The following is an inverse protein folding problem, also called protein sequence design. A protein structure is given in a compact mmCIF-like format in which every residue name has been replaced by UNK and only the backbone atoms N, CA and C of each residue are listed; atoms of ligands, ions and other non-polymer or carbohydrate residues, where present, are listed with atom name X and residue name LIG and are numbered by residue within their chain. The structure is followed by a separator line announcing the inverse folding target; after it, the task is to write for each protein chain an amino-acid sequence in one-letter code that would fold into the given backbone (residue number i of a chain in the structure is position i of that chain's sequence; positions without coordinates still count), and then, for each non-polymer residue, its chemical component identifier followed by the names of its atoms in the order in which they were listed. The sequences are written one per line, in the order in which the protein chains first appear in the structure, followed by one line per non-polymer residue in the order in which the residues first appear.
data_IF_465766610630
#
_entry.id   IF_465766610630
#
_cell.length_a   1.000
_cell.length_b   1.000
_cell.length_c   1.000
_cell.angle_alpha   90.00
_cell.angle_beta   90.00
_cell.angle_gamma   90.00
#
_symmetry.space_group_name_H-M   'P 1'
#
loop_
_entity.id
_entity.type
_entity.pdbx_description
1 polymer ?
#
# COMPACT_ATOMS: atom_id res chain seq x y z
N UNK A 1 -8.11 -19.94 -4.09
CA UNK A 1 -7.51 -18.68 -5.15
C UNK A 1 -7.66 -18.07 -4.08
N UNK A 2 -6.32 -17.04 -3.35
CA UNK A 2 -7.00 -16.25 -2.67
C UNK A 2 -7.26 -14.84 -3.12
N UNK A 3 -8.08 -13.96 -2.51
CA UNK A 3 -8.74 -12.66 -2.81
C UNK A 3 -7.77 -11.63 -2.73
N UNK A 4 -7.38 -10.33 -3.58
CA UNK A 4 -6.24 -9.39 -3.50
C UNK A 4 -6.96 -8.16 -3.92
N UNK A 5 -6.50 -7.11 -3.71
CA UNK A 5 -6.53 -5.62 -4.15
C UNK A 5 -5.49 -5.03 -3.82
N UNK A 6 -4.94 -4.42 -4.53
CA UNK A 6 -4.08 -3.47 -4.49
C UNK A 6 -4.25 -1.98 -4.02
N UNK A 7 -3.65 -0.74 -3.33
CA UNK A 7 -3.48 -0.04 -3.52
C UNK A 7 -2.43 0.99 -4.19
N UNK A 8 -2.42 1.60 -4.86
CA UNK A 8 -1.33 2.23 -5.40
C UNK A 8 -1.86 3.96 -5.49
N UNK A 9 -0.74 4.84 -5.08
CA UNK A 9 -1.02 6.46 -4.93
C UNK A 9 -0.25 6.80 -6.11
N UNK A 10 -0.94 8.04 -6.85
CA UNK A 10 -0.19 8.93 -7.77
C UNK A 10 1.03 9.29 -7.27
N UNK A 11 1.28 9.73 -5.76
CA UNK A 11 2.84 10.08 -5.13
C UNK A 11 2.88 9.36 -4.23
N UNK A 12 4.06 9.71 -3.50
CA UNK A 12 4.33 9.28 -1.64
C UNK A 12 3.85 10.19 -1.31
N UNK A 13 3.20 10.04 -0.35
CA UNK A 13 2.66 10.10 1.00
C UNK A 13 0.81 10.61 0.82
N UNK A 14 0.46 9.66 -0.42
CA UNK A 14 -0.79 10.20 -1.20
C UNK A 14 -1.94 9.21 -0.04
N UNK A 15 -1.81 8.71 0.90
CA UNK A 15 -2.14 7.89 2.33
C UNK A 15 -2.48 6.46 1.70
N UNK A 16 -2.13 5.71 0.89
CA UNK A 16 -1.58 4.45 0.41
C UNK A 16 -1.82 3.62 1.95
N UNK A 17 -0.51 4.06 2.76
CA UNK A 17 -0.69 3.46 4.06
C UNK A 17 -1.45 3.10 5.21
N UNK A 18 -2.26 4.59 5.33
CA UNK A 18 -3.48 4.47 5.84
C UNK A 18 -4.74 3.70 5.49
N UNK A 19 -4.82 4.04 4.31
CA UNK A 19 -5.75 3.14 3.38
C UNK A 19 -5.56 1.72 3.65
N UNK A 20 -4.91 1.26 3.59
CA UNK A 20 -4.73 -0.27 3.55
C UNK A 20 -4.95 -0.56 5.19
N UNK A 21 -4.45 0.07 5.75
CA UNK A 21 -4.50 0.13 7.16
C UNK A 21 -6.39 -0.46 7.67
N UNK A 22 -6.77 0.63 7.05
CA UNK A 22 -8.02 0.82 7.26
C UNK A 22 -9.26 -0.54 6.70
N UNK A 23 -8.17 -1.02 5.01
CA UNK A 23 -9.05 -2.04 4.78
C UNK A 23 -8.70 -3.48 6.16
N UNK A 24 -7.38 -3.23 5.93
CA UNK A 24 -7.48 -4.35 6.98
C UNK A 24 -8.07 -4.65 8.07
N UNK A 25 -8.79 -3.40 8.56
CA UNK A 25 -9.20 -3.46 10.03
C UNK A 25 -10.79 -3.46 9.48
N UNK A 26 -11.39 -2.98 8.46
CA UNK A 26 -12.53 -3.28 7.89
C UNK A 26 -13.33 -4.99 7.36
N UNK A 27 -11.95 -5.43 6.69
CA UNK A 27 -12.27 -6.92 6.32
C UNK A 27 -12.53 -7.50 7.42
N UNK A 28 -11.05 -7.62 8.21
CA UNK A 28 -11.63 -8.43 9.48
C UNK A 28 -12.27 -8.07 10.25
N UNK A 29 -12.92 -7.06 10.89
CA UNK A 29 -14.27 -7.17 11.58
C UNK A 29 -15.26 -7.86 10.91
N UNK A 30 -15.48 -7.64 9.37
CA UNK A 30 -16.27 -8.19 8.52
C UNK A 30 -16.31 -9.78 8.86
N UNK A 31 -15.26 -10.29 9.86
CA UNK A 31 -14.83 -12.06 9.75
C UNK A 31 -13.86 -12.67 9.05
N UNK A 32 -13.50 -11.44 7.73
CA UNK A 32 -12.01 -12.43 6.97
C UNK A 32 -10.72 -12.49 7.40
N UNK A 33 -10.23 -13.53 7.82
CA UNK A 33 -8.55 -14.04 7.73
C UNK A 33 -8.08 -13.12 6.38
N UNK A 34 -7.62 -11.47 6.87
CA UNK A 34 -6.85 -10.67 6.16
C UNK A 34 -5.46 -10.55 6.70
N UNK A 35 -4.90 -10.62 5.19
CA UNK A 35 -3.24 -10.20 5.20
C UNK A 35 -2.86 -8.58 4.77
N UNK A 36 -2.00 -8.05 5.04
CA UNK A 36 -1.42 -6.91 4.67
C UNK A 36 -0.41 -7.25 3.65
N UNK A 37 0.21 -6.73 2.79
CA UNK A 37 1.15 -7.25 2.13
C UNK A 37 1.70 -5.86 1.22
N UNK A 38 3.04 -5.75 1.04
CA UNK A 38 4.06 -4.58 0.76
C UNK A 38 5.13 -5.32 0.47
N UNK A 39 5.59 -5.42 -0.93
CA UNK A 39 6.72 -6.62 -1.29
C UNK A 39 7.82 -6.02 -1.11
N UNK A 40 8.12 -4.08 -1.10
CA UNK A 40 9.16 -3.65 -0.91
C UNK A 40 8.97 -2.62 -0.08
N UNK A 41 9.70 -2.36 1.28
CA UNK A 41 9.54 -0.58 1.65
C UNK A 41 10.64 -0.28 1.66
N UNK A 42 10.96 1.25 1.82
CA UNK A 42 12.11 2.20 2.27
C UNK A 42 11.68 2.70 3.13
N UNK A 43 12.24 2.59 5.01
CA UNK A 43 12.15 2.80 5.73
C UNK A 43 13.39 2.97 7.22
N UNK A 44 13.71 3.39 7.85
CA UNK A 44 14.55 3.41 8.72
C UNK A 44 13.17 3.23 9.95
N UNK A 45 11.84 3.11 10.14
CA UNK A 45 11.20 2.51 11.12
C UNK A 45 11.04 1.31 11.06
N UNK A 46 11.17 0.63 12.12
CA UNK A 46 11.24 -1.12 11.97
C UNK A 46 10.43 -1.58 12.99
N UNK A 47 9.67 -2.60 13.11
CA UNK A 47 9.27 -3.92 13.53
C UNK A 47 10.30 -4.77 14.27
N UNK A 48 10.81 -4.96 15.12
CA UNK A 48 11.72 -6.12 15.51
C UNK A 48 11.10 -7.63 15.96
N UNK A 49 10.74 -8.41 15.51
CA UNK A 49 10.41 -9.65 16.11
C UNK A 49 11.64 -10.25 16.88
N UNK A 50 11.11 -11.46 17.36
CA UNK A 50 12.27 -12.48 17.72
C UNK A 50 13.08 -12.56 16.88
N UNK A 51 13.21 -12.89 15.51
CA UNK A 51 14.21 -13.39 14.69
C UNK A 51 14.13 -12.72 13.34
N UNK A 52 13.07 -11.80 13.30
CA UNK A 52 12.98 -10.65 12.22
C UNK A 52 13.06 -9.53 11.81
N UNK A 53 13.15 -8.89 10.69
CA UNK A 53 13.01 -7.27 10.99
C UNK A 53 12.08 -6.87 10.17
N UNK A 54 10.77 -6.16 10.23
CA UNK A 54 9.66 -5.65 8.83
C UNK A 54 9.50 -4.35 9.14
N UNK A 55 9.20 -3.77 7.85
CA UNK A 55 8.55 -2.44 8.34
C UNK A 55 7.68 -2.18 9.08
N UNK A 56 7.75 -1.33 10.46
CA UNK A 56 6.69 -0.25 11.05
C UNK A 56 5.52 -0.38 10.19
N UNK A 57 5.52 -0.25 9.29
CA UNK A 57 3.70 0.07 8.89
C UNK A 57 3.38 -1.37 8.64
N UNK A 58 3.95 -2.08 7.78
CA UNK A 58 3.19 -3.76 7.67
C UNK A 58 2.53 -4.32 9.02
N UNK A 59 3.84 -3.93 10.06
CA UNK A 59 3.54 -4.67 11.32
C UNK A 59 2.13 -3.96 11.45
N UNK A 60 1.92 -2.47 11.95
CA UNK A 60 0.80 -1.87 12.14
C UNK A 60 -0.49 -2.03 11.48
N UNK A 61 -0.28 -2.55 10.18
CA UNK A 61 -1.18 -2.75 9.39
C UNK A 61 -1.77 -4.48 9.93
N UNK A 62 -0.67 -5.41 9.73
CA UNK A 62 -0.65 -6.82 10.78
C UNK A 62 -1.98 -6.59 11.90
N UNK A 63 -1.56 -5.90 12.77
CA UNK A 63 -2.45 -5.41 13.89
C UNK A 63 -3.70 -4.67 13.44
N UNK A 64 -3.60 -4.41 12.57
CA UNK A 64 -5.09 -3.94 11.88
C UNK A 64 -6.11 -5.27 11.19
N UNK A 65 -5.31 -5.79 11.08
CA UNK A 65 -5.62 -7.29 10.09
C UNK A 65 -5.87 -8.66 11.71
N UNK A 66 -5.76 -8.32 12.84
CA UNK A 66 -5.47 -8.85 13.77
C UNK A 66 -5.09 -10.31 13.25
N UNK A 67 -3.91 -10.61 12.68
CA UNK A 67 -2.92 -11.23 12.20
C UNK A 67 -1.53 -11.17 12.94
N UNK A 68 -1.37 -12.37 12.92
CA UNK A 68 0.74 -12.50 13.29
C UNK A 68 1.34 -11.61 12.44
N UNK A 69 1.99 -10.68 13.23
CA UNK A 69 3.51 -9.83 12.33
C UNK A 69 4.25 -10.85 11.86
N UNK A 70 4.49 -11.02 10.51
CA UNK A 70 5.36 -12.09 9.92
C UNK A 70 6.25 -11.44 8.78
N UNK A 71 7.36 -11.95 8.24
CA UNK A 71 7.98 -11.26 7.41
C UNK A 71 7.77 -11.05 6.17
N UNK A 72 6.90 -12.04 5.62
CA UNK A 72 6.24 -12.27 4.12
C UNK A 72 5.50 -11.02 4.18
N UNK A 73 4.66 -10.02 5.21
CA UNK A 73 4.09 -9.02 4.62
C UNK A 73 4.89 -7.84 4.55
N UNK A 74 6.52 -8.07 4.38
CA UNK A 74 7.41 -6.95 4.04
C UNK A 74 8.27 -7.84 3.46
N UNK A 75 8.12 -9.04 2.28
CA UNK A 75 9.94 -9.44 2.51
C UNK A 75 10.55 -8.85 1.99
N UNK A 76 11.16 -7.70 1.55
CA UNK A 76 12.22 -6.47 1.65
C UNK A 76 11.88 -4.86 1.94
N UNK A 77 12.86 -5.61 3.01
CA UNK A 77 12.83 -4.39 3.73
C UNK A 77 14.21 -3.10 3.25
N UNK A 78 14.55 -1.81 3.03
CA UNK A 78 15.36 -0.86 2.49
C UNK A 78 15.78 -0.20 3.97
N UNK A 79 16.54 0.06 4.56
CA UNK A 79 16.79 1.19 5.34
C UNK A 79 18.17 1.68 4.69
N UNK A 80 17.72 3.20 4.59
CA UNK A 80 18.83 3.75 4.07
C UNK A 80 19.74 4.48 4.69
N UNK A 81 20.77 4.44 4.20
CA UNK A 81 22.54 4.98 5.31
C UNK A 81 22.88 5.86 5.07
N UNK A 82 22.23 6.67 4.00
CA UNK A 82 23.08 7.90 3.31
C UNK A 82 23.80 7.30 1.98
N UNK A 83 23.89 8.27 1.11
CA UNK A 83 25.50 8.11 0.28
C UNK A 83 24.95 7.19 -1.05
N UNK A 84 23.34 7.03 -1.17
CA UNK A 84 22.55 6.31 -1.83
C UNK A 84 22.33 4.70 -1.44
N UNK A 85 23.31 4.49 -0.18
CA UNK A 85 23.03 3.23 0.31
C UNK A 85 21.85 2.69 1.35
N UNK A 86 22.06 1.06 1.15
CA UNK A 86 21.17 1.11 2.17
C UNK A 86 21.16 0.05 2.67
N UNK A 87 20.87 -0.40 4.01
CA UNK A 87 20.69 -1.77 4.67
C UNK A 87 19.71 -2.67 3.67
N UNK A 88 19.61 -3.82 3.29
CA UNK A 88 18.79 -4.63 2.83
C UNK A 88 18.51 -6.01 3.48
N UNK A 89 17.32 -6.01 3.79
CA UNK A 89 16.96 -7.09 4.54
C UNK A 89 15.81 -8.04 3.41
N UNK A 90 16.33 -9.38 3.67
CA UNK A 90 14.98 -10.18 2.64
C UNK A 90 14.29 -11.34 3.75
N UNK A 91 13.14 -11.01 3.55
CA UNK A 91 12.13 -12.13 4.62
C UNK A 91 12.71 -11.69 5.85
N UNK A 92 12.98 -10.72 6.36
CA UNK A 92 13.15 -10.26 7.63
C UNK A 92 14.30 -10.51 8.26
N UNK A 93 15.36 -10.78 7.58
CA UNK A 93 16.74 -11.29 7.60
C UNK A 93 17.69 -9.96 7.25
N UNK A 94 18.72 -10.03 7.86
CA UNK A 94 19.96 -8.77 7.06
C UNK A 94 20.15 -9.91 5.81
N UNK A 95 20.40 -9.25 4.48
CA UNK A 95 20.71 -9.28 3.83
C UNK A 95 22.49 -8.86 3.04
N UNK A 96 22.06 -7.81 3.31
CA UNK A 96 23.67 -7.11 2.93
C UNK A 96 23.34 -5.23 2.75
N UNK A 97 24.29 -4.98 3.10
CA UNK A 97 24.98 -2.93 2.64
C UNK A 97 25.07 -3.31 0.88
N UNK A 98 23.93 -2.42 0.61
CA UNK A 98 23.77 -2.75 -0.94
C UNK A 98 23.74 -0.59 -1.46
N UNK A 99 24.68 -0.60 -2.56
CA UNK A 99 24.63 0.81 -3.07
C UNK A 99 23.36 1.03 -4.21
N UNK A 100 22.60 1.79 -4.14
CA UNK A 100 21.26 2.06 -5.34
C UNK A 100 21.27 1.22 -6.26
N UNK A 101 22.29 1.58 -7.21
CA UNK A 101 22.69 0.92 -8.32
C UNK A 101 22.58 -0.63 -8.55
N UNK A 102 23.82 -0.96 -7.61
CA UNK A 102 23.69 -2.81 -7.25
C UNK A 102 22.56 -3.38 -7.07
N UNK A 103 21.41 -2.66 -6.05
CA UNK A 103 20.18 -2.96 -5.25
C UNK A 103 19.58 -3.18 -6.43
N UNK A 104 19.55 -2.34 -7.60
CA UNK A 104 18.59 -1.95 -8.68
C UNK A 104 18.63 -3.37 -9.67
N UNK A 105 20.38 -3.69 -10.29
CA UNK A 105 20.49 -3.68 -11.30
C UNK A 105 20.72 -5.79 -11.19
N UNK A 106 21.29 -5.70 -9.82
CA UNK A 106 22.14 -7.37 -9.43
C UNK A 106 20.56 -7.52 -8.43
N UNK A 107 19.85 -7.22 -7.42
CA UNK A 107 19.34 -7.65 -6.58
C UNK A 107 17.77 -7.91 -6.93
N UNK A 108 17.20 -6.52 -7.55
CA UNK A 108 15.86 -6.50 -7.88
C UNK A 108 15.56 -7.40 -9.17
N UNK A 109 16.24 -7.10 -10.29
CA UNK A 109 16.24 -7.78 -11.54
C UNK A 109 16.28 -9.25 -11.42
N UNK A 110 16.94 -9.73 -10.86
CA UNK A 110 17.46 -11.47 -10.57
C UNK A 110 16.57 -11.74 -9.19
N UNK A 111 16.42 -11.38 -8.41
CA UNK A 111 15.82 -12.55 -7.34
C UNK A 111 14.28 -11.50 -6.90
N UNK A 112 14.45 -10.29 -6.22
CA UNK A 112 13.61 -9.38 -5.84
C UNK A 112 12.16 -9.76 -6.34
N UNK A 113 11.66 -9.72 -7.46
CA UNK A 113 10.49 -10.52 -7.94
C UNK A 113 9.71 -11.75 -7.37
N UNK A 114 11.04 -12.37 -7.28
CA UNK A 114 10.94 -13.95 -6.92
C UNK A 114 10.91 -14.29 -5.56
N UNK A 115 11.03 -13.11 -4.04
CA UNK A 115 11.34 -13.03 -3.36
C UNK A 115 9.97 -12.87 -2.70
N UNK A 116 9.51 -11.77 -3.40
CA UNK A 116 7.74 -11.24 -3.31
C UNK A 116 7.05 -11.94 -3.81
N UNK A 117 7.01 -12.57 -4.63
CA UNK A 117 6.30 -13.84 -5.19
C UNK A 117 6.16 -15.16 -3.94
N UNK A 118 7.25 -15.44 -3.62
CA UNK A 118 7.16 -16.55 -2.23
C UNK A 118 6.72 -15.89 -1.22
N UNK A 119 7.25 -14.78 -0.98
CA UNK A 119 5.94 -14.35 0.41
C UNK A 119 4.91 -13.94 0.35
N UNK A 120 4.09 -13.83 -0.86
CA UNK A 120 2.82 -13.77 -1.07
C UNK A 120 1.95 -15.03 -1.40
N UNK A 121 2.39 -15.97 -1.72
CA UNK A 121 1.98 -17.35 -1.93
C UNK A 121 1.89 -18.28 -0.54
N UNK A 122 2.79 -17.44 0.49
CA UNK A 122 2.45 -18.32 1.82
C UNK A 122 1.82 -17.28 2.55
N UNK A 123 1.66 -16.22 2.29
CA UNK A 123 0.42 -15.37 2.98
C UNK A 123 -1.17 -16.00 2.61
N UNK A 124 -1.03 -16.54 1.01
CA UNK A 124 -2.23 -17.12 0.26
C UNK A 124 -2.62 -18.18 0.76
N UNK A 125 -1.84 -19.13 2.18
CA UNK A 125 -2.20 -20.35 1.76
C UNK A 125 -2.96 -20.23 3.43
N UNK A 126 -2.76 -19.34 4.01
CA UNK A 126 -3.45 -18.83 5.69
C UNK A 126 -4.35 -17.81 5.71
N UNK A 127 -4.35 -16.45 4.34
CA UNK A 127 -5.77 -15.72 4.85
C UNK A 127 -6.05 -15.80 2.98
N UNK A 128 -7.43 -15.24 3.54
CA UNK A 128 -8.59 -15.41 2.68
C UNK A 128 -8.24 -14.12 1.58
N UNK A 129 -8.14 -13.05 1.99
CA UNK A 129 -7.91 -11.36 1.48
C UNK A 129 -6.41 -11.30 1.69
N UNK A 130 -5.95 -11.07 1.10
CA UNK A 130 -4.35 -10.10 1.10
C UNK A 130 -4.81 -8.47 0.47
N UNK A 131 -4.36 -7.53 1.29
CA UNK A 131 -4.36 -5.87 0.86
C UNK A 131 -2.60 -5.79 0.18
N UNK A 132 -2.60 -5.36 -0.59
CA UNK A 132 -1.45 -4.91 -1.25
C UNK A 132 -1.21 -3.57 -1.12
N UNK A 133 -0.26 -3.00 -0.77
CA UNK A 133 0.33 -1.87 -1.17
C UNK A 133 1.23 -1.44 -2.30
N UNK A 134 1.31 -0.56 -3.12
CA UNK A 134 2.55 -0.06 -3.74
C UNK A 134 3.48 0.97 -3.24
N UNK A 135 4.72 0.97 -3.48
CA UNK A 135 5.32 2.44 -3.21
C UNK A 135 5.85 3.37 -4.58
N UNK A 136 5.77 4.33 -3.77
CA UNK A 136 6.40 5.75 -4.77
C UNK A 136 4.42 5.83 -5.82
N UNK A 137 5.09 6.04 -6.87
CA UNK A 137 3.59 6.06 -8.38
C UNK A 137 3.89 5.17 -8.83
N UNK A 138 2.96 4.43 -9.76
CA UNK A 138 3.39 3.35 -10.79
C UNK A 138 3.74 3.98 -12.07
N UNK A 139 3.67 5.47 -12.06
CA UNK A 139 4.10 6.10 -13.21
C UNK A 139 5.47 7.28 -13.35
N UNK A 140 6.45 6.06 -12.17
CA UNK A 140 7.58 6.85 -12.62
C UNK A 140 8.31 5.99 -13.13
N UNK A 141 8.66 6.28 -14.66
CA UNK A 141 8.98 5.84 -15.65
C UNK A 141 10.07 5.69 -16.26
N UNK A 142 11.19 6.33 -14.95
CA UNK A 142 12.72 5.63 -14.70
C UNK A 142 12.84 4.14 -14.39
N UNK A 143 12.44 4.06 -13.64
CA UNK A 143 11.89 3.04 -12.49
C UNK A 143 11.24 1.42 -13.09
N UNK A 144 10.44 1.32 -14.19
CA UNK A 144 9.69 0.78 -14.68
C UNK A 144 9.98 -0.40 -15.08
N UNK A 145 11.46 -0.38 -15.68
CA UNK A 145 12.31 -1.72 -15.78
C UNK A 145 12.37 -2.17 -14.06
N UNK A 146 12.49 -2.22 -13.06
CA UNK A 146 12.76 -2.33 -11.26
C UNK A 146 11.78 -2.67 -10.58
N UNK A 147 10.60 -2.54 -11.78
CA UNK A 147 8.85 -2.29 -10.92
C UNK A 147 9.15 -3.71 -10.20
N UNK A 148 8.80 -4.12 -8.83
CA UNK A 148 8.61 -4.89 -8.35
C UNK A 148 7.28 -4.73 -6.69
N UNK A 149 7.06 -3.25 -6.94
CA UNK A 149 6.50 -2.74 -5.68
C UNK A 149 5.16 -2.04 -6.51
N UNK A 150 4.83 -2.28 -7.69
CA UNK A 150 3.28 -1.62 -8.51
C UNK A 150 2.61 -2.53 -9.17
N UNK A 151 2.50 -2.00 -10.60
CA UNK A 151 1.98 -2.59 -11.53
C UNK A 151 2.39 -4.02 -11.78
N UNK A 152 3.52 -4.40 -11.82
CA UNK A 152 4.30 -5.89 -12.28
C UNK A 152 4.06 -7.08 -11.12
N UNK A 153 3.65 -5.95 -9.57
CA UNK A 153 3.16 -7.20 -8.59
C UNK A 153 2.19 -7.46 -8.60
N UNK A 154 0.96 -5.66 -8.94
CA UNK A 154 -0.59 -6.55 -9.48
C UNK A 154 -0.80 -7.24 -10.37
N UNK A 155 -0.21 -7.15 -11.32
CA UNK A 155 -0.31 -8.18 -12.59
C UNK A 155 -0.07 -9.49 -12.26
N UNK A 156 1.17 -9.87 -11.69
CA UNK A 156 1.33 -11.48 -11.37
C UNK A 156 0.82 -11.95 -9.46
N UNK A 157 0.25 -11.04 -9.19
CA UNK A 157 -1.01 -11.33 -8.19
C UNK A 157 -2.33 -11.27 -9.25
N UNK A 158 -2.20 -11.02 -9.67
CA UNK A 158 -4.07 -10.62 -10.40
C UNK A 158 -4.74 -9.99 -9.87
N UNK A 159 -4.56 -9.04 -9.20
CA UNK A 159 -4.91 -7.78 -7.98
C UNK A 159 -5.56 -6.61 -8.86
N UNK A 160 -6.72 -6.32 -8.75
CA UNK A 160 -7.15 -4.93 -9.21
C UNK A 160 -6.78 -3.97 -8.47
N UNK A 161 -6.77 -2.82 -8.81
CA UNK A 161 -5.30 -1.78 -8.37
C UNK A 161 -7.02 -0.79 -8.07
N UNK A 162 -6.50 0.32 -6.77
CA UNK A 162 -7.49 1.64 -6.66
C UNK A 162 -6.58 2.02 -6.64
N UNK A 163 -6.13 3.29 -7.45
CA UNK A 163 -5.38 4.28 -7.21
C UNK A 163 -5.66 5.42 -6.55
N UNK A 164 -5.06 6.03 -5.01
CA UNK A 164 -5.17 6.71 -4.78
C UNK A 164 -4.64 8.12 -4.57
N UNK A 165 -5.10 9.49 -4.75
CA UNK A 165 -4.58 10.99 -4.98
C UNK A 165 -4.87 11.69 -3.99
N UNK A 166 -3.62 12.74 -3.28
CA UNK A 166 -4.28 13.84 -2.48
C UNK A 166 -4.36 14.44 -3.28
N UNK A 167 -5.90 15.70 -2.53
CA UNK A 167 -6.14 16.59 -3.39
C UNK A 167 -5.77 17.82 -2.74
N UNK A 168 -5.05 17.83 -1.67
CA UNK A 168 -4.31 18.58 -0.55
C UNK A 168 -3.83 20.01 -1.40
N UNK A 169 -2.77 18.65 -2.29
CA UNK A 169 -1.88 19.84 -3.04
C UNK A 169 -2.18 20.83 -4.19
N UNK A 170 -3.43 20.46 -4.02
CA UNK A 170 -3.94 20.65 -5.87
C UNK A 170 -3.47 19.67 -6.62
N UNK A 171 -3.71 20.10 -8.17
CA UNK A 171 -3.47 18.57 -9.49
C UNK A 171 -4.00 17.75 -8.98
N UNK A 172 -5.10 16.75 -8.24
CA UNK A 172 -5.18 15.56 -8.07
C UNK A 172 -5.77 14.92 -9.10
N UNK A 173 -6.64 15.83 -9.63
CA UNK A 173 -7.44 14.89 -11.57
C UNK A 173 -6.05 14.72 -12.17
N UNK A 174 -5.02 15.63 -12.65
CA UNK A 174 -4.55 16.01 -13.38
C UNK A 174 -3.39 14.81 -13.20
N UNK A 175 -2.88 14.46 -11.60
CA UNK A 175 -2.15 12.99 -10.98
C UNK A 175 -2.28 11.69 -11.72
N UNK A 176 -4.09 11.47 -11.61
CA UNK A 176 -4.73 10.49 -11.82
C UNK A 176 -4.20 10.09 -13.48
N UNK A 177 -4.75 11.48 -14.32
CA UNK A 177 -4.68 11.61 -15.72
C UNK A 177 -3.29 10.97 -16.55
N UNK A 178 -2.42 11.80 -15.59
CA UNK A 178 -1.08 11.88 -15.70
C UNK A 178 -0.43 10.44 -15.64
N UNK A 179 -0.60 9.95 -14.71
CA UNK A 179 -0.70 8.39 -13.72
C UNK A 179 -1.30 7.44 -14.96
N UNK A 180 -2.22 7.72 -15.09
CA UNK A 180 -2.79 6.21 -16.18
C UNK A 180 -2.36 6.57 -17.66
N UNK A 181 -1.67 7.61 -17.99
CA UNK A 181 -1.51 7.74 -19.47
C UNK A 181 0.14 7.07 -19.34
N UNK A 182 0.88 7.36 -18.55
CA UNK A 182 2.25 6.98 -17.83
C UNK A 182 2.42 5.16 -17.62
N UNK A 183 1.05 4.52 -17.17
CA UNK A 183 1.16 2.95 -16.81
C UNK A 183 1.55 2.47 -18.33
N UNK A 184 2.12 1.32 -18.08
CA UNK A 184 2.05 0.40 -19.72
C UNK A 184 0.85 0.28 -20.07
N UNK A 185 0.43 0.29 -21.46
CA UNK A 185 -0.63 -0.30 -21.88
C UNK A 185 -1.22 -1.37 -20.91
N UNK A 186 -0.38 -2.27 -20.98
CA UNK A 186 -0.85 -3.90 -20.56
C UNK A 186 -0.95 -3.69 -19.22
N UNK A 187 -0.97 -2.87 -18.68
CA UNK A 187 -1.57 -2.64 -17.07
C UNK A 187 -2.62 -2.04 -16.49
N UNK A 188 -3.34 -1.31 -17.73
CA UNK A 188 -4.54 -0.06 -17.57
C UNK A 188 -5.64 -0.61 -17.10
N UNK A 189 -6.26 -1.79 -17.49
CA UNK A 189 -6.87 -2.33 -17.16
C UNK A 189 -6.92 -3.14 -15.83
N UNK A 190 -6.25 -3.38 -14.92
CA UNK A 190 -5.58 -3.50 -13.22
C UNK A 190 -6.45 -2.67 -12.86
N UNK A 191 -6.37 -1.25 -13.43
CA UNK A 191 -6.90 -0.01 -12.56
C UNK A 191 -8.59 -0.03 -12.56
N UNK A 192 -8.82 0.12 -11.30
CA UNK A 192 -10.12 -0.29 -11.91
C UNK A 192 -11.57 0.69 -10.61
N UNK A 193 -10.57 1.65 -10.27
CA UNK A 193 -11.47 2.94 -9.28
C UNK A 193 -10.04 3.92 -8.74
N UNK A 194 -10.89 5.64 -8.83
CA UNK A 194 -10.12 6.11 -8.15
C UNK A 194 -10.43 6.28 -6.41
N UNK A 195 -9.31 7.02 -5.85
CA UNK A 195 -9.98 7.49 -4.48
C UNK A 195 -9.29 8.81 -4.30
N UNK A 196 -9.90 9.66 -4.23
CA UNK A 196 -9.82 11.27 -3.63
C UNK A 196 -9.17 10.93 -2.10
N UNK A 197 -8.28 11.61 -1.94
CA UNK A 197 -7.48 11.44 -0.55
C UNK A 197 -7.40 13.16 0.01
N UNK A 198 -7.08 13.00 1.38
CA UNK A 198 -7.49 14.49 1.96
C UNK A 198 -8.33 15.73 1.58
N UNK A 199 -9.52 15.54 1.10
CA UNK A 199 -10.30 16.52 1.24
C UNK A 199 -10.83 17.40 2.36
N UNK A 200 -10.67 19.01 1.79
CA UNK A 200 -11.58 19.79 2.45
C UNK A 200 -12.62 20.17 2.19
N UNK A 201 -13.70 20.61 2.57
CA UNK A 201 -15.09 20.98 2.24
C UNK A 201 -15.87 20.26 1.63
N UNK A 202 -16.88 20.36 0.51
CA UNK A 202 -17.76 20.03 0.18
C UNK A 202 -18.00 19.26 -1.18
N UNK A 203 -18.48 18.09 -1.06
CA UNK A 203 -17.99 17.59 -2.17
C UNK A 203 -18.66 16.99 -3.32
N UNK A 204 -20.09 18.04 -2.94
CA UNK A 204 -20.42 17.78 -4.22
C UNK A 204 -19.74 19.03 -4.95
N UNK A 205 -19.16 19.70 -4.66
CA UNK A 205 -18.28 20.73 -5.59
C UNK A 205 -17.15 19.62 -6.45
N UNK A 206 -17.03 18.34 -5.99
CA UNK A 206 -16.03 17.75 -6.60
C UNK A 206 -16.69 16.47 -7.90
N UNK A 207 -18.15 16.28 -7.62
CA UNK A 207 -18.77 15.54 -8.45
C UNK A 207 -18.78 16.17 -9.98
N UNK A 208 -18.08 17.39 -10.57
CA UNK A 208 -18.39 17.59 -11.79
C UNK A 208 -16.85 17.10 -12.32
N UNK A 209 -15.89 17.52 -11.44
CA UNK A 209 -14.63 16.52 -11.86
C UNK A 209 -14.34 15.06 -12.03
N UNK A 210 -15.43 14.49 -11.22
CA UNK A 210 -15.41 12.87 -11.15
C UNK A 210 -16.21 12.33 -12.36
N UNK A 211 -16.90 13.28 -12.82
CA UNK A 211 -17.78 13.09 -13.87
C UNK A 211 -16.76 13.15 -15.42
N UNK A 212 -16.39 14.28 -15.30
CA UNK A 212 -15.06 14.80 -16.42
C UNK A 212 -13.77 13.55 -16.72
N UNK A 213 -13.48 12.85 -15.05
CA UNK A 213 -12.30 11.84 -15.03
C UNK A 213 -12.77 10.74 -15.48
N UNK A 214 -14.15 9.75 -15.34
CA UNK A 214 -14.44 9.03 -15.83
C UNK A 214 -14.78 8.96 -17.50
N UNK A 215 -15.38 10.21 -17.45
CA UNK A 215 -15.21 10.21 -19.40
C UNK A 215 -14.19 9.90 -20.00
N UNK A 216 -12.79 10.33 -19.28
CA UNK A 216 -11.49 10.70 -19.74
C UNK A 216 -10.98 8.98 -19.56
N UNK A 217 -10.99 8.75 -18.45
CA UNK A 217 -10.72 7.23 -18.07
C UNK A 217 -11.37 5.96 -18.23
N UNK A 218 -12.70 6.19 -18.45
CA UNK A 218 -13.66 5.21 -18.10
C UNK A 218 -13.43 4.57 -16.95
N UNK A 219 -12.81 5.01 -15.64
CA UNK A 219 -12.88 4.62 -14.80
C UNK A 219 -13.28 5.50 -13.72
N UNK A 220 -14.45 4.87 -12.46
CA UNK A 220 -14.94 5.54 -11.32
C UNK A 220 -14.24 6.08 -10.56
N UNK A 221 -14.84 6.88 -10.06
CA UNK A 221 -14.19 7.06 -8.23
C UNK A 221 -15.33 6.25 -7.20
N UNK A 222 -14.02 5.74 -6.49
CA UNK A 222 -15.03 4.83 -5.58
C UNK A 222 -15.15 5.55 -4.10
N UNK A 223 -15.10 6.44 -3.88
CA UNK A 223 -14.84 7.64 -3.00
C UNK A 223 -14.00 8.67 -2.59
N UNK A 224 -14.10 9.28 -1.76
CA UNK A 224 -13.31 10.75 -1.38
C UNK A 224 -13.07 10.36 0.30
N UNK A 225 -12.13 10.64 0.93
CA UNK A 225 -11.41 10.41 2.14
C UNK A 225 -11.08 11.84 2.71
N UNK A 226 -11.88 12.38 4.15
CA UNK A 226 -11.75 13.87 4.24
C UNK A 226 -10.44 13.81 5.09
N UNK A 227 -9.62 14.66 4.98
CA UNK A 227 -8.83 15.19 5.63
C UNK A 227 -9.02 14.91 7.15
N UNK A 228 -8.25 14.27 8.10
CA UNK A 228 -8.23 13.86 8.85
C UNK A 228 -7.23 13.90 9.39
N UNK A 229 -6.32 14.00 11.14
CA UNK A 229 -5.47 13.99 11.49
C UNK A 229 -5.60 12.64 12.21
N UNK A 230 -4.69 11.68 12.30
CA UNK A 230 -4.54 10.05 12.91
C UNK A 230 -3.21 10.22 13.73
N UNK A 231 -3.43 9.76 15.25
CA UNK A 231 -2.19 9.39 15.69
C UNK A 231 -1.23 7.94 15.76
N UNK A 232 -1.20 7.83 14.28
CA UNK A 232 -0.32 6.75 13.94
C UNK A 232 1.12 7.25 13.58
N UNK A 233 1.94 6.21 14.05
CA UNK A 233 3.18 6.43 14.02
C UNK A 233 3.84 6.40 12.36
N UNK A 234 4.93 7.59 12.18
CA UNK A 234 4.83 7.78 11.09
C UNK A 234 5.67 6.46 10.27
N UNK A 235 4.96 6.47 8.92
CA UNK A 235 5.81 5.49 7.86
C UNK A 235 7.46 5.71 7.47
N UNK A 236 7.83 6.53 7.05
CA UNK A 236 9.19 7.43 7.01
C UNK A 236 9.94 8.37 7.85
N UNK A 237 11.01 8.21 7.25
CA UNK A 237 12.56 8.94 8.95
C UNK A 237 12.17 10.35 8.42
N UNK A 238 11.55 10.64 7.61
CA UNK A 238 11.43 12.33 7.92
C UNK A 238 10.21 13.18 8.79
N UNK A 239 9.33 12.34 9.49
CA UNK A 239 8.31 12.67 10.48
C UNK A 239 9.10 12.80 11.78
N UNK A 240 9.03 13.38 12.83
CA UNK A 240 8.89 13.33 14.40
C UNK A 240 8.89 12.53 14.92
N UNK A 241 8.36 11.07 14.79
CA UNK A 241 7.86 10.07 15.03
C UNK A 241 9.26 9.01 16.02
N UNK A 242 9.02 8.98 17.21
CA UNK A 242 10.20 8.49 18.00
C UNK A 242 10.40 6.59 17.34
N UNK A 243 11.81 6.61 16.93
CA UNK A 243 12.25 5.87 16.27
C UNK A 243 11.95 4.13 16.35
N UNK A 244 12.07 3.84 17.66
CA UNK A 244 11.38 2.84 18.06
C UNK A 244 10.35 2.90 18.79
N UNK A 245 8.80 1.96 18.74
CA UNK A 245 7.85 1.77 18.74
C UNK A 245 7.99 1.12 19.88
N UNK A 246 7.47 1.08 21.30
CA UNK A 246 7.62 -0.09 22.30
C UNK A 246 6.15 -0.52 22.13
N UNK A 247 6.01 -1.74 21.92
CA UNK A 247 5.22 -2.73 20.91
C UNK A 247 4.38 -3.26 22.77
N UNK A 248 4.64 -2.80 23.57
CA UNK A 248 3.77 -3.33 24.51
C UNK A 248 2.30 -3.12 24.78
N UNK A 249 1.66 -3.71 25.74
CA UNK A 249 0.18 -3.93 25.64
C UNK A 249 -0.08 -2.29 25.66
N UNK A 250 -0.77 -1.54 26.08
CA UNK A 250 -0.90 0.16 26.67
C UNK A 250 -0.67 0.44 24.91
N UNK A 251 0.36 1.11 24.10
CA UNK A 251 0.59 0.84 23.05
C UNK A 251 -0.30 0.52 22.17
N UNK A 252 0.17 -0.81 21.85
CA UNK A 252 -1.23 -1.82 21.30
C UNK A 252 -2.36 -0.94 21.37
N UNK A 253 -2.98 -1.10 22.52
CA UNK A 253 -4.46 -0.52 22.63
C UNK A 253 -4.63 0.82 21.94
N UNK A 254 -4.05 1.80 22.54
CA UNK A 254 -4.02 3.42 21.85
C UNK A 254 -3.50 3.41 20.47
N UNK A 255 -2.86 2.25 19.67
CA UNK A 255 -3.28 2.15 18.11
C UNK A 255 -4.04 1.51 18.02
N UNK A 256 -4.73 0.47 18.50
CA UNK A 256 -6.26 -0.14 17.90
C UNK A 256 -6.90 0.72 18.01
N UNK A 257 -7.37 1.90 19.42
CA UNK A 257 -8.10 2.52 18.86
C UNK A 257 -7.89 3.87 17.89
N UNK A 258 -7.14 3.96 17.38
CA UNK A 258 -6.50 4.98 16.15
C UNK A 258 -6.71 4.29 14.80
N UNK A 259 -6.55 2.75 15.06
CA UNK A 259 -6.90 2.06 13.57
C UNK A 259 -7.87 1.98 13.72
N UNK A 260 -9.32 1.72 14.72
CA UNK A 260 -10.94 2.11 14.58
C UNK A 260 -11.19 3.18 13.95
N UNK A 261 -10.57 4.43 14.56
CA UNK A 261 -11.14 6.00 14.12
C UNK A 261 -10.94 5.76 12.62
N UNK A 262 -9.84 5.23 12.21
CA UNK A 262 -9.01 5.15 10.53
C UNK A 262 -10.02 4.51 9.82
N UNK A 263 -10.63 3.04 10.32
CA UNK A 263 -11.36 2.22 9.49
C UNK A 263 -13.03 2.68 9.45
N UNK A 264 -13.18 3.67 11.14
CA UNK A 264 -14.19 4.49 10.28
C UNK A 264 -14.79 5.23 9.47
N UNK A 265 -13.85 6.52 9.55
CA UNK A 265 -13.56 7.30 8.68
C UNK A 265 -13.62 6.47 7.10
N UNK A 266 -12.62 5.88 6.83
CA UNK A 266 -12.40 5.42 5.69
C UNK A 266 -13.69 4.30 5.33
N UNK A 267 -14.64 3.42 5.97
CA UNK A 267 -15.88 3.17 6.03
C UNK A 267 -16.66 3.95 5.67
N UNK A 268 -17.28 5.42 6.31
CA UNK A 268 -17.82 5.76 6.14
C UNK A 268 -17.75 6.71 4.47
N UNK A 269 -16.57 6.98 3.79
CA UNK A 269 -15.77 7.71 2.63
C UNK A 269 -15.93 6.49 1.41
N UNK A 270 -15.94 5.52 1.26
CA UNK A 270 -15.91 4.34 0.24
C UNK A 270 -17.17 3.71 0.24
N UNK A 271 -17.42 3.24 -0.83
CA UNK A 271 -18.20 2.56 -1.27
C UNK A 271 -17.59 0.79 -0.99
N UNK A 272 -17.36 0.34 0.11
CA UNK A 272 -16.95 -0.74 0.83
C UNK A 272 -17.91 -1.98 -0.30
N UNK A 273 -19.36 -2.08 -0.30
CA UNK A 273 -19.65 -3.08 -1.29
C UNK A 273 -18.94 -3.53 -2.97
N UNK A 274 -18.66 -1.87 -2.99
CA UNK A 274 -17.88 -2.10 -4.62
C UNK A 274 -16.16 -2.71 -4.12
N UNK A 275 -15.74 -2.35 -3.28
CA UNK A 275 -14.58 -2.89 -2.93
C UNK A 275 -14.88 -4.29 -2.61
N UNK A 276 -15.80 -4.78 -2.20
CA UNK A 276 -15.77 -6.28 -2.12
C UNK A 276 -16.43 -7.37 -3.53
N UNK A 277 -16.67 -6.18 -4.00
CA UNK A 277 -17.05 -7.12 -5.72
C UNK A 277 -15.69 -6.87 -5.97
N UNK A 278 -14.59 -5.78 -6.06
CA UNK A 278 -13.59 -5.74 -6.98
C UNK A 278 -12.44 -6.97 -5.99
N UNK A 279 -12.47 -7.88 -4.81
CA UNK A 279 -12.27 -8.70 -4.26
C UNK A 279 -12.56 -10.37 -5.22
N UNK A 280 -13.73 -10.06 -5.69
CA UNK A 280 -14.29 -11.21 -6.33
C UNK A 280 -14.13 -11.15 -7.75
N UNK A 281 -13.25 -10.22 -8.04
CA UNK A 281 -12.84 -10.55 -9.45
C UNK A 281 -11.76 -11.08 -10.05
N UNK A 282 -12.00 -11.46 -11.82
CA UNK A 282 -11.00 -12.25 -11.85
C UNK A 282 -10.55 -11.64 -13.29
N UNK A 283 -9.06 -12.03 -13.59
CA UNK A 283 -8.14 -11.46 -15.04
C UNK A 283 -8.47 -12.91 -15.62
N UNK A 284 -9.31 -12.29 -16.61
CA UNK A 284 -9.27 -13.73 -17.66
C UNK A 284 -8.42 -12.92 -18.80
N UNK A 285 -7.31 -14.00 -18.49
CA UNK A 285 -6.48 -13.63 -19.86
C UNK A 285 -7.04 -14.76 -21.36
#
# INVERSE_FOLDING_TARGET
MVKSLMIQGTSSGAGKTILVTALCRIFSDLGYKVSPFKSQNMSNFSYVGKNFEISRAQAIQAVAARTSITPHQNPILLKPLGNYRSSVFVNGKFFKKMHATDYYENFVLKNGLKESMNSFSKLSESHEIIFLEGAGSPAEINLQKYDITNMKIANKTKSPVLLITDIEKGGAFASIVGTMELIEKKYVELVKGFIINKFRGDIEILKPGYRKLKQKTGIPVFGTIPMTEFKIPDEDSIGNSPKNLNWNASNLKKLDIEINKIAKVVKSSLNIPKVEKLLKWSWNQ
#
